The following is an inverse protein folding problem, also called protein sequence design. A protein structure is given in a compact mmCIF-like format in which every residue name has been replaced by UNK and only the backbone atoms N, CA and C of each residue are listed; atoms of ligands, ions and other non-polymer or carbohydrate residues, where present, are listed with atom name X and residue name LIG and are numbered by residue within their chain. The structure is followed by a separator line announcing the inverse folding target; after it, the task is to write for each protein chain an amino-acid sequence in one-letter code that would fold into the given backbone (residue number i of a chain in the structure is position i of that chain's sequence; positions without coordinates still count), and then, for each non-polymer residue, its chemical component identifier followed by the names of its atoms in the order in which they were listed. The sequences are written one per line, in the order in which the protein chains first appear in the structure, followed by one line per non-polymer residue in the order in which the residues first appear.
data_IF_272783855083
#
_entry.id   IF_272783855083
#
_cell.length_a   1.000
_cell.length_b   1.000
_cell.length_c   1.000
_cell.angle_alpha   90.00
_cell.angle_beta   90.00
_cell.angle_gamma   90.00
#
_symmetry.space_group_name_H-M   'P 1'
#
loop_
_entity.id
_entity.type
_entity.pdbx_description
1 polymer ?
#
# COMPACT_ATOMS: atom_id res chain seq x y z
N UNK A 1 13.16 15.14 -8.08
CA UNK A 1 12.17 14.46 -8.69
C UNK A 1 11.26 14.04 -7.65
N UNK A 2 9.80 13.88 -7.60
CA UNK A 2 9.20 13.54 -6.72
C UNK A 2 8.69 11.79 -6.97
N UNK A 3 9.25 11.34 -5.21
CA UNK A 3 9.77 9.87 -4.92
C UNK A 3 8.33 9.50 -4.87
N UNK A 4 7.68 9.25 -5.81
CA UNK A 4 5.75 8.86 -5.69
C UNK A 4 5.91 7.79 -5.23
N UNK A 5 5.44 7.57 -4.04
CA UNK A 5 4.43 6.50 -3.62
C UNK A 5 3.82 6.62 -4.63
N UNK A 6 2.98 5.41 -5.11
CA UNK A 6 1.83 4.99 -5.31
C UNK A 6 0.87 3.95 -4.82
N UNK A 7 0.07 4.25 -5.02
CA UNK A 7 -1.38 3.04 -4.85
C UNK A 7 -2.11 2.63 -5.59
N UNK A 8 -2.67 1.56 -5.94
CA UNK A 8 -4.11 1.27 -7.24
C UNK A 8 -4.74 -0.30 -6.50
N UNK A 9 -5.49 -0.71 -7.21
CA UNK A 9 -6.47 -1.62 -6.90
C UNK A 9 -6.24 -2.35 -8.69
N UNK A 10 -7.18 -3.62 -8.50
CA UNK A 10 -7.36 -4.38 -9.52
C UNK A 10 -8.13 -5.53 -9.32
N UNK A 11 -9.25 -5.83 -10.18
CA UNK A 11 -9.94 -6.76 -9.93
C UNK A 11 -9.27 -7.84 -10.54
N UNK A 12 -9.75 -9.02 -10.05
CA UNK A 12 -9.19 -10.46 -10.48
C UNK A 12 -10.01 -10.98 -11.28
N UNK A 13 -10.03 -11.96 -11.53
CA UNK A 13 -11.07 -13.09 -12.72
C UNK A 13 -11.39 -13.66 -11.76
N UNK A 14 -11.31 -14.01 -10.47
CA UNK A 14 -12.17 -14.97 -8.85
C UNK A 14 -12.63 -13.97 -8.74
N UNK A 15 -12.80 -12.52 -9.20
CA UNK A 15 -13.85 -11.61 -8.31
C UNK A 15 -12.76 -11.40 -6.97
N UNK A 16 -11.60 -11.10 -7.02
CA UNK A 16 -10.51 -10.72 -5.43
C UNK A 16 -10.27 -9.40 -6.17
N UNK A 17 -10.30 -8.35 -5.15
CA UNK A 17 -9.36 -7.38 -4.75
C UNK A 17 -8.10 -7.28 -4.68
N UNK A 18 -6.89 -6.92 -5.60
CA UNK A 18 -5.84 -6.98 -5.55
C UNK A 18 -5.44 -5.82 -5.25
N UNK A 19 -5.08 -4.75 -4.03
CA UNK A 19 -4.65 -3.77 -3.43
C UNK A 19 -3.17 -3.56 -3.56
N UNK A 20 -2.63 -2.70 -4.40
CA UNK A 20 -0.96 -2.80 -4.19
C UNK A 20 -0.62 -1.51 -4.07
N UNK A 21 0.34 -1.72 -3.02
CA UNK A 21 1.26 0.31 -2.97
C UNK A 21 2.69 -0.49 -3.31
N UNK A 22 3.73 0.95 -4.20
CA UNK A 22 4.69 0.56 -3.98
C UNK A 22 5.60 1.66 -4.29
N UNK A 23 7.22 1.85 -3.86
CA UNK A 23 7.92 2.84 -3.87
C UNK A 23 9.27 2.50 -4.64
N UNK A 24 9.81 3.60 -5.26
CA UNK A 24 11.30 3.04 -5.91
C UNK A 24 12.24 4.08 -5.65
N UNK A 25 13.54 3.60 -5.34
CA UNK A 25 14.37 4.54 -5.19
C UNK A 25 14.43 5.21 -3.80
N UNK A 26 14.02 4.32 -2.68
CA UNK A 26 13.86 5.38 -1.47
C UNK A 26 15.14 5.10 -0.50
N UNK A 27 15.60 6.04 0.12
CA UNK A 27 16.14 5.51 1.15
C UNK A 27 16.48 6.95 2.45
N UNK A 28 16.61 6.39 3.72
CA UNK A 28 16.74 5.12 4.14
C UNK A 28 16.06 3.78 4.28
N UNK A 29 16.00 2.59 4.97
CA UNK A 29 15.37 1.49 5.25
C UNK A 29 14.15 2.06 5.11
N UNK A 30 13.21 1.96 4.31
CA UNK A 30 11.34 2.15 4.30
C UNK A 30 10.69 1.00 5.23
N UNK A 31 9.60 1.65 5.78
CA UNK A 31 8.42 0.56 6.00
C UNK A 31 6.93 1.13 5.22
N UNK A 32 6.22 0.21 5.18
CA UNK A 32 4.93 0.14 4.43
C UNK A 32 3.67 -0.21 4.98
N UNK A 33 2.61 0.35 5.19
CA UNK A 33 1.66 -0.02 5.96
C UNK A 33 0.52 0.19 5.21
N UNK A 34 -0.38 -0.78 4.95
CA UNK A 34 -1.99 -0.53 4.21
C UNK A 34 -3.04 -0.45 4.93
N UNK A 35 -3.80 0.33 5.12
CA UNK A 35 -5.08 0.51 5.66
C UNK A 35 -6.52 0.38 5.11
N UNK A 36 -7.37 0.16 5.44
CA UNK A 36 -8.89 -0.03 4.43
C UNK A 36 -9.86 1.16 5.61
N UNK A 37 -10.32 1.99 4.69
CA UNK A 37 -11.51 3.17 5.76
C UNK A 37 -12.62 2.32 5.83
N UNK A 38 -12.64 0.87 6.14
CA UNK A 38 -14.65 0.48 5.80
C UNK A 38 -15.33 0.92 7.51
N UNK A 39 -14.85 1.65 8.22
CA UNK A 39 -15.47 2.49 9.03
C UNK A 39 -14.48 3.07 10.33
N UNK A 40 -13.24 2.48 10.62
CA UNK A 40 -12.24 2.55 11.48
C UNK A 40 -10.99 3.03 11.05
N UNK A 41 -10.70 3.41 10.22
CA UNK A 41 -9.13 3.16 9.48
C UNK A 41 -8.25 2.22 9.82
N UNK A 42 -8.74 0.65 9.44
CA UNK A 42 -7.92 -0.72 10.25
C UNK A 42 -7.10 -1.00 9.42
N UNK A 43 -5.82 -1.18 9.82
CA UNK A 43 -4.89 -1.88 9.43
C UNK A 43 -4.82 -3.09 9.03
N UNK A 44 -4.76 -3.43 7.44
CA UNK A 44 -4.93 -4.49 6.74
C UNK A 44 -3.85 -5.49 7.41
N UNK A 45 -4.16 -6.33 7.74
CA UNK A 45 -3.31 -7.43 8.33
C UNK A 45 -2.44 -8.83 7.07
N UNK A 46 -1.53 -9.44 7.51
CA UNK A 46 -1.15 -10.29 6.55
C UNK A 46 -1.03 -9.53 5.39
N UNK A 47 -0.68 -8.80 5.00
CA UNK A 47 -0.05 -7.53 4.20
C UNK A 47 1.21 -8.46 3.51
N UNK A 48 1.77 -8.32 2.08
CA UNK A 48 2.79 -9.30 1.31
C UNK A 48 3.72 -8.44 1.52
N UNK A 49 4.92 -7.66 1.98
CA UNK A 49 5.68 -6.49 1.86
C UNK A 49 6.95 -6.78 1.78
N UNK A 50 7.15 -6.80 0.33
CA UNK A 50 8.65 -7.09 -0.52
C UNK A 50 9.64 -5.88 -0.27
N UNK A 51 10.65 -5.87 0.08
CA UNK A 51 11.85 -4.87 -0.02
C UNK A 51 13.55 -5.19 -0.68
N UNK A 52 13.48 -4.59 -1.46
CA UNK A 52 14.71 -4.63 -2.30
C UNK A 52 15.39 -3.80 -2.30
N UNK A 53 16.86 -4.12 -1.93
CA UNK A 53 17.76 -3.48 -1.62
C UNK A 53 18.60 -3.18 -3.13
N UNK A 54 19.02 -2.23 -4.21
CA UNK A 54 20.11 -1.88 -4.78
C UNK A 54 20.44 -0.72 -4.45
N UNK A 55 21.98 -1.00 -4.58
CA UNK A 55 22.99 -0.44 -3.75
C UNK A 55 22.86 0.64 -2.41
N UNK A 56 22.41 1.82 -2.69
CA UNK A 56 21.94 2.53 -1.50
C UNK A 56 20.71 2.74 -1.11
N UNK A 57 19.68 2.41 -2.09
CA UNK A 57 18.16 2.59 -2.23
C UNK A 57 17.70 1.01 -2.57
N UNK A 58 16.17 1.36 -2.06
CA UNK A 58 15.19 0.36 -1.16
C UNK A 58 14.16 0.55 -2.49
N UNK A 59 13.36 -0.76 -2.97
CA UNK A 59 12.30 -0.53 -3.51
C UNK A 59 11.66 -1.04 -3.11
N UNK A 60 10.50 -0.79 -2.28
CA UNK A 60 9.22 -1.38 -1.31
C UNK A 60 7.74 -1.65 -1.96
N UNK A 61 7.02 -2.82 -2.08
CA UNK A 61 5.59 -2.99 -2.17
C UNK A 61 5.44 -3.85 -0.62
N UNK A 62 3.96 -2.86 -1.06
CA UNK A 62 3.36 -3.93 0.30
C UNK A 62 1.93 -3.99 -0.77
N UNK A 63 1.20 -5.52 -0.57
CA UNK A 63 0.19 -5.95 -1.01
C UNK A 63 -0.52 -6.66 -0.70
N UNK A 64 -2.14 -6.65 -0.86
CA UNK A 64 -3.44 -7.04 -0.10
C UNK A 64 -4.35 -7.61 -1.25
N UNK A 65 -4.64 -8.82 -1.24
CA UNK A 65 -5.97 -9.50 -1.71
C UNK A 65 -6.85 -10.04 -0.95
N UNK A 66 -8.16 -8.83 -1.59
CA UNK A 66 -9.20 -9.49 -0.39
C UNK A 66 -10.70 -9.93 -1.15
N UNK A 67 -11.05 -10.62 -0.90
CA UNK A 67 -12.43 -10.84 -1.22
C UNK A 67 -13.64 -9.77 -1.75
N UNK A 68 -13.55 -9.42 -2.90
CA UNK A 68 -15.02 -8.85 -3.24
C UNK A 68 -16.42 -8.36 -2.21
N UNK A 69 -16.87 -9.31 -1.69
CA UNK A 69 -17.71 -9.76 -0.72
C UNK A 69 -17.22 -9.20 0.54
N UNK A 70 -16.02 -8.85 1.16
CA UNK A 70 -15.59 -8.21 2.69
C UNK A 70 -14.95 -7.12 1.95
N UNK A 71 -15.38 -6.32 0.66
CA UNK A 71 -15.04 -4.92 1.11
C UNK A 71 -15.91 -4.17 0.55
N UNK A 72 -16.40 -3.10 1.89
CA UNK A 72 -17.64 -2.38 1.31
C UNK A 72 -17.53 -1.58 0.35
N UNK A 73 -18.64 -1.07 -0.17
CA UNK A 73 -18.58 0.33 -1.25
C UNK A 73 -19.14 1.07 -1.21
N UNK A 74 -19.10 2.41 -1.28
CA UNK A 74 -17.19 2.90 -1.43
C UNK A 74 -16.13 2.46 -0.35
N UNK A 75 -15.15 2.33 -0.84
CA UNK A 75 -13.88 1.56 0.28
C UNK A 75 -12.98 2.65 0.24
N UNK A 76 -12.28 3.41 0.71
CA UNK A 76 -10.93 3.86 0.29
C UNK A 76 -9.43 3.19 1.17
N UNK A 77 -8.73 2.75 0.24
CA UNK A 77 -7.14 2.01 0.13
C UNK A 77 -6.34 3.65 1.16
N UNK A 78 -6.03 2.87 2.35
CA UNK A 78 -4.90 4.13 2.27
C UNK A 78 -3.34 3.29 2.26
N UNK A 79 -2.50 3.95 1.83
CA UNK A 79 -0.91 3.33 1.86
C UNK A 79 -0.21 4.66 2.38
N UNK A 80 0.54 3.83 3.64
CA UNK A 80 1.79 4.78 4.30
C UNK A 80 3.02 4.00 4.38
N UNK A 81 3.87 5.38 3.93
CA UNK A 81 5.34 4.81 3.34
C UNK A 81 6.13 5.82 4.80
N UNK A 82 6.92 5.17 5.64
CA UNK A 82 7.31 5.58 6.56
C UNK A 82 8.69 5.13 6.20
N UNK A 83 9.65 6.53 6.53
CA UNK A 83 11.55 6.16 6.80
C UNK A 83 11.44 6.71 7.90
N UNK A 84 11.73 5.96 9.24
CA UNK A 84 12.17 6.20 10.66
C UNK A 84 13.23 6.96 10.73
N UNK A 85 14.09 6.78 10.46
CA UNK A 85 15.52 7.24 10.28
C UNK A 85 15.32 8.98 9.83
N UNK A 86 14.93 8.83 8.77
CA UNK A 86 14.89 10.60 7.81
C UNK A 86 13.26 10.87 8.62
N UNK A 87 13.11 10.65 9.56
CA UNK A 87 11.54 11.28 10.25
C UNK A 87 10.41 11.31 9.08
N UNK A 88 10.25 11.03 8.20
CA UNK A 88 9.69 10.95 7.19
C UNK A 88 8.09 10.36 6.61
N UNK A 89 7.12 10.48 6.63
CA UNK A 89 6.19 9.84 6.24
C UNK A 89 5.29 10.36 5.40
N UNK A 90 4.96 9.85 4.66
CA UNK A 90 4.18 9.91 3.48
C UNK A 90 2.91 8.98 2.87
N UNK A 91 1.24 9.48 2.84
CA UNK A 91 0.55 8.92 2.76
C UNK A 91 -0.28 8.91 1.22
N UNK A 92 -0.76 8.16 0.58
CA UNK A 92 -1.67 7.94 -0.14
C UNK A 92 -2.80 7.21 -0.42
N UNK A 93 -3.94 7.58 -1.21
CA UNK A 93 -5.36 7.08 -0.91
C UNK A 93 -6.01 6.63 -2.23
N UNK A 94 -6.85 5.54 -2.65
CA UNK A 94 -6.76 4.82 -3.78
C UNK A 94 -8.31 4.44 -2.99
N UNK A 95 -9.34 5.30 -3.95
CA UNK A 95 -10.80 4.58 -3.85
C UNK A 95 -10.84 3.72 -4.68
N UNK A 96 -11.92 2.51 -4.17
CA UNK A 96 -12.68 1.34 -4.65
C UNK A 96 -14.02 1.50 -4.82
N UNK A 97 -14.37 1.13 -6.00
CA UNK A 97 -15.96 1.14 -6.20
C UNK A 97 -15.73 -1.02 -6.79
N UNK A 98 -17.03 -1.46 -6.79
CA UNK A 98 -17.39 -2.58 -6.94
C UNK A 98 -17.34 -3.03 -8.42
#
# INVERSE_FOLDING_TARGET
AEKSLHIGWTKQDSGAVNVTCYAEGVYPEPKMELYSDSKNRESLKDIVVQVTKSHEYFDISATKILDSADVQTPTIFDCELKIPEAKYAVKKSVVYYA
#
